data_IF_542039649253
#
_entry.id   IF_542039649253
#
_cell.length_a   1.000
_cell.length_b   1.000
_cell.length_c   1.000
_cell.angle_alpha   90.00
_cell.angle_beta   90.00
_cell.angle_gamma   90.00
#
_symmetry.space_group_name_H-M   'P 1'
#
loop_
_entity.id
_entity.type
_entity.pdbx_description
1 polymer ?
#
# COMPACT_ATOMS: atom_id res chain seq x y z
N UNK A 1 21.47 19.03 15.36
CA UNK A 1 20.02 18.65 14.73
C UNK A 1 19.80 18.81 13.38
N UNK A 2 20.16 20.16 13.28
CA UNK A 2 19.92 20.89 11.66
C UNK A 2 21.00 20.50 10.56
N UNK A 3 21.70 19.99 11.10
CA UNK A 3 22.86 19.08 10.08
C UNK A 3 22.07 18.14 9.53
N UNK A 4 21.97 17.41 10.53
CA UNK A 4 21.38 15.86 10.39
C UNK A 4 20.03 15.81 8.98
N UNK A 5 19.54 17.02 9.31
CA UNK A 5 18.20 17.42 8.23
C UNK A 5 18.48 18.10 6.76
N UNK A 6 20.10 18.12 6.84
CA UNK A 6 20.39 18.95 5.88
C UNK A 6 21.21 17.44 5.35
N UNK A 7 21.74 16.75 5.44
CA UNK A 7 22.43 15.02 5.10
C UNK A 7 21.37 14.21 4.59
N UNK A 8 19.95 14.65 4.90
CA UNK A 8 18.90 13.45 4.41
C UNK A 8 18.64 13.86 3.17
N UNK A 9 18.53 15.65 2.96
CA UNK A 9 18.34 16.31 1.57
C UNK A 9 19.30 16.11 0.36
N UNK A 10 20.35 15.25 0.82
CA UNK A 10 21.35 15.38 -0.13
C UNK A 10 21.47 13.50 -0.51
N UNK A 11 20.84 12.65 0.18
CA UNK A 11 21.28 11.75 -0.66
C UNK A 11 20.30 10.53 -0.83
N UNK A 12 19.14 11.34 -1.43
CA UNK A 12 18.06 10.96 -2.30
C UNK A 12 18.05 11.11 -3.63
N UNK A 13 19.37 10.91 -4.12
CA UNK A 13 19.84 10.46 -5.74
C UNK A 13 18.31 10.15 -5.75
N UNK A 14 18.75 10.06 -7.63
CA UNK A 14 17.51 9.09 -8.64
C UNK A 14 17.12 7.94 -7.67
N UNK A 15 16.08 7.67 -8.84
CA UNK A 15 15.29 6.23 -7.88
C UNK A 15 14.26 6.25 -8.76
N UNK A 16 13.73 4.77 -7.81
CA UNK A 16 12.58 4.35 -8.39
C UNK A 16 11.47 3.83 -7.48
N UNK A 17 10.04 4.46 -7.57
CA UNK A 17 9.09 3.74 -6.81
C UNK A 17 7.88 3.31 -7.16
N UNK A 18 7.28 1.96 -6.74
CA UNK A 18 6.38 1.57 -7.35
C UNK A 18 5.44 1.53 -6.42
N UNK A 19 3.80 1.92 -6.91
CA UNK A 19 2.81 2.09 -6.16
C UNK A 19 2.37 0.96 -5.81
N UNK A 20 1.19 0.67 -5.10
CA UNK A 20 0.58 -0.36 -5.11
C UNK A 20 -0.44 -0.83 -5.91
N UNK A 21 -0.67 -0.16 -7.22
CA UNK A 21 -1.11 -0.15 -8.40
C UNK A 21 -0.29 -1.01 -9.03
N UNK A 22 0.86 -1.13 -9.10
CA UNK A 22 2.10 -1.54 -9.99
C UNK A 22 2.65 -0.84 -10.36
N UNK A 23 2.45 0.45 -10.65
CA UNK A 23 2.76 1.90 -11.64
C UNK A 23 4.41 2.18 -10.81
N UNK A 24 5.33 2.21 -11.73
CA UNK A 24 6.16 2.57 -12.07
C UNK A 24 6.54 3.82 -12.06
N UNK A 25 7.18 4.92 -11.06
CA UNK A 25 7.46 6.08 -11.14
C UNK A 25 8.93 6.41 -10.75
N UNK A 26 10.10 6.84 -11.66
CA UNK A 26 11.05 7.52 -11.43
C UNK A 26 11.22 8.21 -10.88
N UNK A 27 12.06 8.54 -9.80
CA UNK A 27 12.34 9.54 -9.49
C UNK A 27 13.51 10.43 -9.66
N UNK A 28 13.80 11.89 -10.79
CA UNK A 28 14.97 12.26 -11.08
C UNK A 28 15.38 13.03 -10.47
N UNK A 29 14.97 13.94 -9.09
CA UNK A 29 15.58 14.70 -7.97
C UNK A 29 15.13 14.63 -6.66
N UNK A 30 15.95 14.54 -6.02
CA UNK A 30 16.18 13.93 -4.96
C UNK A 30 15.35 14.84 -3.68
N UNK A 31 14.70 15.35 -4.11
CA UNK A 31 13.68 16.40 -3.09
C UNK A 31 12.76 16.11 -3.09
N UNK A 32 12.27 15.17 -4.04
CA UNK A 32 10.82 14.25 -3.97
C UNK A 32 9.82 13.87 -3.15
N UNK A 33 10.84 13.86 -1.50
CA UNK A 33 10.42 13.04 0.09
C UNK A 33 10.25 14.34 0.26
N UNK A 34 8.42 14.82 0.97
CA UNK A 34 8.55 15.73 1.77
C UNK A 34 7.49 14.88 3.04
N UNK A 35 7.90 15.60 3.76
CA UNK A 35 6.73 15.32 5.00
C UNK A 35 5.52 16.92 5.16
N UNK A 36 4.06 16.79 5.43
CA UNK A 36 3.28 17.34 5.48
C UNK A 36 2.48 16.87 6.41
N UNK A 37 2.28 17.68 7.75
CA UNK A 37 1.21 17.16 8.91
C UNK A 37 1.77 15.23 9.51
N UNK A 38 3.12 15.40 9.77
CA UNK A 38 3.72 14.02 9.92
C UNK A 38 2.90 13.37 8.91
N UNK A 39 2.95 13.12 7.55
CA UNK A 39 2.56 12.51 6.97
C UNK A 39 3.48 12.22 5.68
N UNK A 40 4.36 11.53 5.36
CA UNK A 40 5.11 11.03 4.37
C UNK A 40 4.38 11.41 2.88
N UNK A 41 4.78 12.07 1.92
CA UNK A 41 4.47 12.37 0.74
C UNK A 41 5.79 12.33 -0.82
N UNK A 42 5.35 11.35 -1.56
CA UNK A 42 6.57 11.61 -2.57
C UNK A 42 5.90 12.90 -3.62
N UNK A 43 6.25 13.35 -4.08
CA UNK A 43 5.60 14.42 -5.48
C UNK A 43 7.02 14.27 -6.54
N UNK A 44 6.24 13.62 -7.59
CA UNK A 44 7.05 13.97 -8.96
C UNK A 44 5.73 14.74 -10.00
N UNK A 45 6.71 15.99 -10.50
CA UNK A 45 5.95 16.08 -11.80
C UNK A 45 4.70 17.28 -11.22
N UNK A 46 4.61 17.53 -10.14
CA UNK A 46 3.25 17.68 -9.57
C UNK A 46 2.10 17.18 -9.22
N UNK A 47 2.17 15.57 -9.34
CA UNK A 47 1.65 14.91 -8.65
C UNK A 47 2.17 14.23 -7.11
N UNK A 48 1.41 13.98 -6.34
CA UNK A 48 1.58 14.03 -4.85
C UNK A 48 1.21 12.50 -4.77
N UNK A 49 2.12 11.69 -3.90
CA UNK A 49 1.84 10.17 -3.57
C UNK A 49 1.66 10.10 -2.36
N UNK A 50 0.89 9.53 -1.52
CA UNK A 50 0.90 9.37 -0.17
C UNK A 50 1.52 8.13 -0.37
N UNK A 51 1.99 7.82 1.16
CA UNK A 51 3.39 6.83 1.69
C UNK A 51 2.25 5.29 1.50
N UNK A 52 0.93 5.66 1.66
CA UNK A 52 0.11 4.54 2.10
C UNK A 52 -0.36 3.91 0.27
N UNK A 53 0.15 4.68 -0.33
CA UNK A 53 0.28 4.01 -1.77
C UNK A 53 1.55 3.52 -2.46
N UNK A 54 2.49 3.74 -1.71
CA UNK A 54 3.51 3.44 -1.79
C UNK A 54 4.22 1.85 -1.52
N UNK A 55 4.24 0.82 -2.44
CA UNK A 55 4.67 -0.25 -2.13
C UNK A 55 6.06 -0.44 -2.05
N UNK A 56 6.87 0.18 -3.20
CA UNK A 56 8.74 0.06 -2.75
C UNK A 56 9.36 1.20 -2.95
N UNK A 57 10.11 1.81 -2.53
CA UNK A 57 10.68 2.74 -2.76
C UNK A 57 12.61 2.74 -2.83
N UNK A 58 13.00 2.64 -3.98
CA UNK A 58 14.49 2.21 -4.06
C UNK A 58 15.50 2.96 -4.63
N UNK A 59 16.54 3.33 -4.43
CA UNK A 59 17.78 4.65 -5.19
C UNK A 59 17.93 3.44 -6.34
N UNK A 60 18.76 4.23 -7.02
CA UNK A 60 19.85 4.09 -8.28
C UNK A 60 20.75 2.87 -7.88
N UNK A 61 21.04 2.96 -6.57
CA UNK A 61 22.12 1.77 -6.10
C UNK A 61 21.28 0.69 -5.77
N UNK A 62 20.18 0.47 -6.36
CA UNK A 62 19.79 -0.65 -5.56
C UNK A 62 19.07 -0.10 -3.90
N UNK A 63 19.26 0.40 -3.16
CA UNK A 63 19.15 0.60 -1.63
C UNK A 63 17.72 0.66 -1.48
N UNK A 64 16.70 -0.55 -0.83
CA UNK A 64 15.65 -0.05 -0.20
C UNK A 64 15.41 0.92 0.74
N UNK A 65 14.48 2.45 0.51
CA UNK A 65 14.15 3.16 1.52
C UNK A 65 13.23 3.09 2.38
N UNK A 66 11.97 2.86 1.52
CA UNK A 66 10.50 2.42 2.09
C UNK A 66 10.33 0.79 1.19
N UNK A 67 9.79 0.23 2.21
CA UNK A 67 8.79 -0.82 2.34
C UNK A 67 7.15 -1.10 2.37
N UNK A 68 6.50 -1.28 1.96
CA UNK A 68 5.32 -1.56 2.30
C UNK A 68 4.43 -0.21 3.16
N UNK A 69 4.08 1.20 2.67
CA UNK A 69 4.17 2.10 2.89
C UNK A 69 5.02 2.21 4.38
N UNK A 70 6.12 2.30 4.98
CA UNK A 70 6.38 2.28 6.01
C UNK A 70 8.38 2.28 5.26
N UNK A 71 9.09 3.06 6.33
CA UNK A 71 10.78 3.01 6.30
C UNK A 71 11.34 1.69 6.19
N UNK A 72 12.42 1.48 5.77
CA UNK A 72 12.86 0.28 5.51
C UNK A 72 13.12 -0.35 7.22
N UNK A 73 13.87 0.25 7.94
CA UNK A 73 14.74 0.47 9.39
C UNK A 73 13.07 -0.04 9.79
N UNK A 74 12.26 0.52 10.05
CA UNK A 74 10.97 -0.07 10.83
C UNK A 74 10.15 -1.14 10.38
N UNK A 75 10.15 -1.52 9.00
CA UNK A 75 10.40 -3.01 8.49
C UNK A 75 10.78 -4.46 8.49
N UNK A 76 12.12 -3.84 8.38
CA UNK A 76 13.31 -4.71 8.99
C UNK A 76 12.97 -5.28 10.59
N UNK A 77 12.06 -4.47 11.78
CA UNK A 77 12.14 -4.93 13.40
C UNK A 77 10.75 -5.55 13.05
N UNK A 78 9.77 -5.48 12.12
CA UNK A 78 8.41 -6.22 12.23
C UNK A 78 8.89 -7.76 12.15
N UNK A 79 8.32 -8.34 13.04
CA UNK A 79 8.17 -9.83 12.83
C UNK A 79 7.90 -10.54 11.68
N UNK A 80 7.77 -11.75 11.09
CA UNK A 80 7.56 -12.13 9.99
C UNK A 80 6.02 -12.39 9.82
N UNK A 81 5.14 -12.59 10.30
CA UNK A 81 3.54 -12.14 10.30
C UNK A 81 3.08 -10.70 10.11
N UNK A 82 4.17 -9.63 10.93
CA UNK A 82 4.27 -8.10 10.54
C UNK A 82 4.42 -7.80 9.21
N UNK A 83 5.85 -8.44 8.28
CA UNK A 83 6.06 -7.86 7.26
C UNK A 83 4.66 -8.88 6.33
N UNK A 84 4.56 -9.42 6.74
CA UNK A 84 3.32 -10.03 6.13
C UNK A 84 1.79 -9.60 5.28
N UNK A 85 1.68 -8.80 6.82
CA UNK A 85 0.72 -8.35 6.87
C UNK A 85 0.56 -7.07 6.31
N UNK A 86 2.32 -5.47 6.03
CA UNK A 86 2.07 -5.13 5.81
C UNK A 86 2.72 -5.16 3.93
N UNK A 87 2.98 -5.93 3.51
CA UNK A 87 3.33 -6.08 2.24
C UNK A 87 1.75 -6.30 1.62
N UNK A 88 0.94 -7.04 2.02
CA UNK A 88 -0.55 -7.78 2.03
C UNK A 88 -1.09 -6.30 1.39
N UNK A 89 -1.08 -5.05 2.97
CA UNK A 89 -1.84 -4.12 2.89
C UNK A 89 -1.39 -3.05 1.56
N UNK A 90 -0.53 -3.45 1.00
CA UNK A 90 -0.03 -2.66 -0.05
C UNK A 90 0.23 -3.26 -1.41
N UNK A 91 -0.27 -4.30 -1.69
CA UNK A 91 -0.73 -5.37 -2.88
C UNK A 91 -1.90 -5.32 -3.56
N UNK A 92 -2.44 -5.27 -4.61
CA UNK A 92 -4.20 -5.13 -5.43
C UNK A 92 -4.12 -6.82 -5.46
N UNK A 93 -4.82 -6.25 -6.53
CA UNK A 93 -5.67 -7.83 -7.07
C UNK A 93 -4.23 -7.93 -8.06
N UNK A 94 -4.05 -6.68 -8.98
CA UNK A 94 -3.04 -6.47 -9.83
C UNK A 94 -1.47 -6.67 -9.85
N UNK A 95 -1.06 -6.09 -8.49
CA UNK A 95 -0.08 -6.21 -7.82
C UNK A 95 0.26 -7.10 -6.15
N UNK A 96 1.01 -7.37 -6.26
CA UNK A 96 1.01 -8.68 -5.24
C UNK A 96 2.48 -8.45 -4.57
N UNK A 97 2.69 -6.97 -3.64
CA UNK A 97 3.94 -6.53 -2.97
C UNK A 97 4.63 -8.16 -2.22
N UNK A 98 5.06 -8.78 -2.49
CA UNK A 98 5.40 -9.88 -2.18
C UNK A 98 7.13 -9.83 -1.83
N UNK A 99 7.42 -9.81 -0.83
CA UNK A 99 9.39 -9.69 -0.78
C UNK A 99 9.92 -11.30 -0.82
N UNK A 100 10.44 -11.53 -2.33
CA UNK A 100 10.69 -12.40 -2.12
C UNK A 100 12.29 -12.58 -1.96
N UNK A 101 12.77 -11.71 -1.96
CA UNK A 101 14.31 -11.86 -1.26
C UNK A 101 14.36 -11.86 0.09
N UNK A 102 12.75 -11.42 0.99
CA UNK A 102 12.98 -12.17 2.26
C UNK A 102 12.92 -13.29 2.48
N UNK A 103 11.73 -13.94 1.15
CA UNK A 103 11.47 -15.32 1.18
C UNK A 103 12.47 -16.35 1.01
N UNK A 104 13.90 -16.28 0.20
CA UNK A 104 14.50 -16.94 -0.41
C UNK A 104 15.51 -16.97 1.16
N UNK A 105 15.42 -15.90 2.64
CA UNK A 105 15.92 -15.62 3.51
C UNK A 105 15.66 -16.75 4.47
N UNK A 106 14.15 -17.17 4.56
CA UNK A 106 13.72 -17.79 5.44
C UNK A 106 13.64 -19.03 5.24
N UNK A 107 13.42 -19.97 6.37
CA UNK A 107 13.60 -21.34 6.37
C UNK A 107 12.30 -21.59 5.97
N UNK A 108 11.83 -23.23 5.92
CA UNK A 108 10.63 -23.18 5.54
C UNK A 108 9.36 -22.95 6.05
N UNK A 109 9.05 -23.03 7.64
CA UNK A 109 8.43 -22.86 8.31
C UNK A 109 8.11 -21.33 8.44
N UNK A 110 8.73 -20.64 8.49
CA UNK A 110 8.86 -18.94 8.27
C UNK A 110 8.76 -18.32 6.81
N UNK A 111 8.85 -18.92 6.14
CA UNK A 111 7.88 -18.61 4.71
C UNK A 111 6.43 -19.38 4.79
N UNK A 112 6.38 -20.51 5.24
CA UNK A 112 4.95 -21.24 5.20
C UNK A 112 3.88 -19.72 5.81
N UNK A 113 4.73 -19.73 7.32
CA UNK A 113 3.72 -18.33 8.51
C UNK A 113 3.29 -17.15 7.09
N UNK A 114 4.41 -16.54 6.52
CA UNK A 114 4.27 -15.01 5.85
C UNK A 114 3.73 -15.65 4.47
N UNK A 115 3.85 -16.71 3.85
CA UNK A 115 2.74 -16.50 2.76
C UNK A 115 1.19 -17.04 3.41
N UNK A 116 0.77 -17.61 4.09
CA UNK A 116 -0.58 -18.38 5.00
C UNK A 116 -0.93 -16.35 5.51
N UNK A 117 -0.20 -15.94 6.70
CA UNK A 117 -0.75 -14.46 6.89
C UNK A 117 -0.76 -13.10 5.72
N UNK A 118 -0.68 -13.45 4.61
CA UNK A 118 -0.36 -12.59 3.01
C UNK A 118 -1.41 -12.75 2.96
N UNK A 119 -1.98 -14.36 2.63
CA UNK A 119 -3.36 -14.84 1.86
C UNK A 119 -4.49 -14.42 2.68
N UNK A 120 -4.28 -14.76 3.96
CA UNK A 120 -5.13 -14.52 4.60
C UNK A 120 -5.61 -13.36 5.15
N UNK A 121 -5.03 -11.77 4.60
CA UNK A 121 -5.25 -10.97 4.74
C UNK A 121 -5.78 -10.44 3.66
N UNK A 122 -4.96 -11.00 2.37
CA UNK A 122 -5.79 -10.34 1.08
C UNK A 122 -7.66 -10.90 0.92
N UNK A 123 -7.20 -12.47 1.12
CA UNK A 123 -8.71 -12.56 0.99
C UNK A 123 -9.45 -12.27 2.38
N UNK A 124 -9.33 -11.55 3.18
CA UNK A 124 -10.18 -11.41 4.06
C UNK A 124 -10.81 -9.95 3.89
N UNK A 125 -9.62 -8.86 3.23
CA UNK A 125 -10.67 -7.73 2.11
C UNK A 125 -11.36 -8.37 1.03
N UNK A 126 -11.20 -9.27 0.41
CA UNK A 126 -11.98 -9.87 -0.80
C UNK A 126 -13.39 -10.14 0.05
N UNK A 127 -13.81 -10.59 1.26
CA UNK A 127 -14.94 -10.83 1.94
C UNK A 127 -15.18 -9.36 2.05
N UNK A 128 -14.89 -8.73 2.66
CA UNK A 128 -15.52 -7.64 3.10
C UNK A 128 -16.34 -7.03 1.69
N UNK A 129 -15.23 -6.47 0.78
CA UNK A 129 -15.49 -6.10 0.03
C UNK A 129 -17.07 -6.65 -0.58
N UNK A 130 -16.82 -8.21 -0.95
CA UNK A 130 -17.74 -8.90 -1.15
C UNK A 130 -18.89 -8.43 -0.24
N UNK A 131 -18.90 -8.90 0.95
CA UNK A 131 -20.16 -8.59 1.67
C UNK A 131 -20.92 -7.19 2.06
N UNK A 132 -19.92 -6.50 1.89
CA UNK A 132 -19.81 -5.04 1.77
C UNK A 132 -20.96 -4.46 0.35
N UNK A 133 -20.60 -4.83 -1.04
CA UNK A 133 -21.75 -4.63 -1.62
C UNK A 133 -22.99 -5.46 -2.09
N UNK A 134 -23.16 -6.63 -1.19
CA UNK A 134 -24.07 -7.39 -0.98
C UNK A 134 -25.41 -6.68 -0.43
N UNK A 135 -24.85 -6.35 0.95
CA UNK A 135 -25.47 -5.64 2.11
C UNK A 135 -25.83 -4.65 1.54
N UNK A 136 -24.81 -3.45 0.54
CA UNK A 136 -25.86 -2.12 -0.28
C UNK A 136 -26.47 -2.76 -1.24
N UNK A 137 -26.72 -4.14 -2.15
CA UNK A 137 -27.71 -4.07 -3.20
C UNK A 137 -28.88 -4.31 -2.53
N UNK A 138 -28.98 -5.36 -1.07
CA UNK A 138 -29.96 -5.68 -0.25
C UNK A 138 -31.24 -4.47 -0.04
N UNK A 139 -30.23 -3.33 0.50
CA UNK A 139 -30.82 -2.39 1.44
C UNK A 139 -31.60 -1.69 -0.09
N UNK A 140 -30.58 -1.33 -1.12
CA UNK A 140 -30.96 -0.11 -2.31
C UNK A 140 -32.16 -0.89 -3.04
N UNK A 141 -32.31 -2.52 -3.26
CA UNK A 141 -33.44 -2.71 -3.97
C UNK A 141 -34.39 -2.35 -3.47
N UNK A 142 -34.95 -2.71 -2.30
CA UNK A 142 -36.47 -2.22 -1.42
C UNK A 142 -36.94 -1.31 -1.39
N UNK A 143 -35.64 -0.05 -1.09
CA UNK A 143 -36.00 1.23 -1.03
C UNK A 143 -36.49 1.85 -2.24
N UNK A 144 -35.70 1.31 -3.51
CA UNK A 144 -36.08 1.58 -4.94
C UNK A 144 -37.56 1.02 -5.34
N UNK A 145 -37.74 -0.14 -4.94
CA UNK A 145 -39.34 -0.49 -5.10
C UNK A 145 -40.34 -0.34 -4.06
N UNK A 146 -40.01 0.40 -3.23
CA UNK A 146 -40.97 1.08 -2.33
C UNK A 146 -41.21 2.97 -3.31
N UNK A 147 -39.92 3.36 -3.45
CA UNK A 147 -40.46 4.53 -4.36
C UNK A 147 -41.52 4.45 -5.58
N UNK A 148 -41.30 3.79 -6.02
CA UNK A 148 -41.77 3.19 -7.41
C UNK A 148 -43.63 3.00 -6.91
N UNK A 149 -43.73 2.30 -5.67
CA UNK A 149 -44.68 2.04 -5.61
C UNK A 149 -45.89 3.35 -5.32
N UNK A 150 -45.12 3.99 -4.07
CA UNK A 150 -45.79 5.39 -3.70
C UNK A 150 -45.31 6.45 -4.93
N UNK A 151 -45.11 6.37 -5.92
CA UNK A 151 -44.90 7.20 -7.50
C UNK A 151 -46.08 6.62 -7.98
N UNK A 152 -46.61 5.43 -8.00
CA UNK A 152 -47.52 5.00 -8.98
C UNK A 152 -49.16 4.98 -8.16
N UNK A 153 -49.05 5.07 -6.81
CA UNK A 153 -50.64 5.68 -6.13
C UNK A 153 -50.67 7.19 -6.15
N UNK A 154 -49.86 7.96 -6.88
CA UNK A 154 -50.57 9.41 -6.81
C UNK A 154 -50.79 9.65 -8.45
N UNK A 155 -50.71 9.39 -9.86
CA UNK A 155 -51.83 9.16 -10.21
C UNK A 155 -52.79 8.11 -10.47
#
# INVERSE_FOLDING_TARGET
FIYALLLFSTVFGQGKVILKTGEEVNITNGNNIKTMNQTWYFENNSKRYNKKNIALLTLNNGEIIFRSGIPISQYRMLSITGKAIADAKTSTELYKNINYDLLKSLDENDNKIYMSKFNDYMLGRKVVRYTGITVCALIAIPSTLLIWFFMGITN
#
